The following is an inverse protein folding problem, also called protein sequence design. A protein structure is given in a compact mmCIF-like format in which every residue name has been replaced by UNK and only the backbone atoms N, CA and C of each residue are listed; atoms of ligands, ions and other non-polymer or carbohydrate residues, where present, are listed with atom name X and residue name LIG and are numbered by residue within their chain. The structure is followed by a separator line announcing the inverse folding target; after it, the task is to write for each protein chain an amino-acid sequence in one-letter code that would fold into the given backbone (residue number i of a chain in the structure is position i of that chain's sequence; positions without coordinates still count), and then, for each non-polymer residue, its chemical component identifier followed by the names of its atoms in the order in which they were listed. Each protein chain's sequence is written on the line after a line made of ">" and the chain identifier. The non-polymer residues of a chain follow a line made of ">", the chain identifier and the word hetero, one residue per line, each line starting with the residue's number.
data_IF_095338760786
#
_entry.id   IF_095338760786
#
_cell.length_a   1.000
_cell.length_b   1.000
_cell.length_c   1.000
_cell.angle_alpha   90.00
_cell.angle_beta   90.00
_cell.angle_gamma   90.00
#
_symmetry.space_group_name_H-M   'P 1'
#
loop_
_entity.id
_entity.type
_entity.pdbx_description
1 polymer ?
#
# COMPACT_ATOMS: atom_id res chain seq x y z
N UNK A 1 -8.24 8.35 -27.16
CA UNK A 1 -6.34 8.19 -26.58
C UNK A 1 -6.45 9.44 -26.19
N UNK A 2 -5.96 9.74 -25.05
CA UNK A 2 -5.54 11.75 -24.92
C UNK A 2 -4.31 11.62 -24.65
N UNK A 3 -3.87 12.33 -25.67
CA UNK A 3 -2.50 12.06 -25.96
C UNK A 3 -1.74 13.44 -25.02
N UNK A 4 -0.31 13.59 -24.41
CA UNK A 4 -0.29 14.58 -23.65
C UNK A 4 0.72 15.90 -24.63
N UNK A 5 -0.41 17.06 -25.25
CA UNK A 5 0.12 17.81 -25.60
C UNK A 5 0.45 18.38 -24.94
N UNK A 6 1.69 18.84 -24.16
CA UNK A 6 1.93 20.14 -23.23
C UNK A 6 2.47 19.57 -21.94
N UNK A 7 2.99 20.18 -20.82
CA UNK A 7 3.79 20.40 -19.81
C UNK A 7 2.48 20.59 -18.69
N UNK A 8 2.94 19.91 -17.54
CA UNK A 8 1.83 20.46 -16.10
C UNK A 8 2.19 21.27 -15.47
N UNK A 9 1.76 22.36 -15.39
CA UNK A 9 2.13 23.68 -14.81
C UNK A 9 2.66 23.67 -13.56
N UNK A 10 3.45 24.09 -12.95
CA UNK A 10 3.48 24.47 -11.71
C UNK A 10 2.90 24.88 -10.75
N UNK A 11 1.80 24.40 -9.45
CA UNK A 11 1.03 24.60 -9.27
C UNK A 11 1.25 24.98 -7.65
N UNK A 12 1.31 26.37 -7.21
CA UNK A 12 2.13 26.37 -5.87
C UNK A 12 0.93 26.62 -4.59
N UNK A 13 -0.28 26.80 -5.43
CA UNK A 13 -1.26 26.72 -3.99
C UNK A 13 -1.63 25.12 -4.06
N UNK A 14 -0.84 24.50 -4.20
CA UNK A 14 -1.22 22.86 -4.25
C UNK A 14 -0.55 22.20 -2.78
N UNK A 15 -1.76 22.47 -2.05
CA UNK A 15 -1.08 21.99 -0.50
C UNK A 15 -1.04 20.12 -0.31
N UNK A 16 -1.40 19.81 -1.18
CA UNK A 16 -1.64 18.00 -1.48
C UNK A 16 -0.82 17.43 -2.38
N UNK A 17 -0.02 16.48 -2.68
CA UNK A 17 0.27 15.79 -3.76
C UNK A 17 -0.51 14.71 -4.12
N UNK A 18 -1.29 14.16 -2.60
CA UNK A 18 -2.00 12.75 -2.87
C UNK A 18 -3.39 13.53 -1.39
N UNK A 19 -4.39 12.75 -1.81
CA UNK A 19 -5.39 12.53 -0.90
C UNK A 19 -4.79 12.83 0.65
N UNK A 20 -5.54 13.52 1.31
CA UNK A 20 -5.11 13.95 3.05
C UNK A 20 -5.39 12.23 3.08
N UNK A 21 -6.24 11.72 2.69
CA UNK A 21 -6.53 10.45 3.47
C UNK A 21 -5.87 9.26 2.20
N UNK A 22 -5.14 8.24 2.87
CA UNK A 22 -4.91 6.87 1.96
C UNK A 22 -6.07 6.62 1.05
N UNK A 23 -6.57 6.28 1.84
CA UNK A 23 -7.66 5.56 1.32
C UNK A 23 -8.32 6.02 -0.17
N UNK A 24 -7.92 7.25 0.01
CA UNK A 24 -8.57 7.92 -1.07
C UNK A 24 -7.29 8.06 -2.01
N UNK A 25 -6.41 7.46 -2.32
CA UNK A 25 -5.82 7.37 -2.97
C UNK A 25 -5.94 6.40 -4.15
N UNK A 26 -6.68 5.64 -4.29
CA UNK A 26 -7.18 4.76 -5.06
C UNK A 26 -8.25 4.62 -4.82
N UNK A 27 -9.12 4.14 -6.45
CA UNK A 27 -10.67 4.09 -6.17
C UNK A 27 -11.25 3.06 -5.56
N UNK A 28 -12.25 2.84 -4.75
CA UNK A 28 -12.89 2.06 -3.81
C UNK A 28 -12.97 0.48 -4.46
N UNK A 29 -12.94 0.67 -5.85
CA UNK A 29 -13.27 -0.30 -6.35
C UNK A 29 -11.83 -1.11 -7.09
N UNK A 30 -10.98 -0.55 -6.26
CA UNK A 30 -9.15 -1.12 -7.04
C UNK A 30 -9.16 -2.54 -5.78
N UNK A 31 -8.97 -3.44 -7.10
CA UNK A 31 -8.94 -4.87 -6.53
C UNK A 31 -7.78 -5.03 -5.10
N UNK A 32 -7.21 -4.53 -5.07
CA UNK A 32 -5.94 -4.36 -3.79
C UNK A 32 -6.83 -4.39 -2.87
N UNK A 33 -8.08 -3.74 -2.43
CA UNK A 33 -8.40 -4.23 -1.54
C UNK A 33 -9.48 -5.02 -0.81
N UNK A 34 -10.09 -5.45 -1.94
CA UNK A 34 -9.99 -7.56 -2.00
C UNK A 34 -8.83 -8.19 -1.49
N UNK A 35 -7.97 -8.06 -1.79
CA UNK A 35 -6.62 -8.66 -1.40
C UNK A 35 -5.71 -8.17 0.23
N UNK A 36 -6.26 -7.10 0.68
CA UNK A 36 -5.77 -6.62 1.59
C UNK A 36 -6.86 -7.32 2.98
N UNK A 37 -8.31 -7.30 2.06
CA UNK A 37 -9.70 -7.72 3.24
C UNK A 37 -9.57 -9.50 3.29
N UNK A 38 -8.73 -10.41 2.52
CA UNK A 38 -8.83 -11.45 2.68
C UNK A 38 -7.25 -11.60 3.02
N UNK A 39 -6.44 -10.91 3.53
CA UNK A 39 -5.31 -11.13 3.77
C UNK A 39 -5.65 -10.64 5.70
N UNK A 40 -6.26 -9.76 6.30
CA UNK A 40 -6.95 -9.71 7.31
C UNK A 40 -7.83 -10.98 8.00
N UNK A 41 -8.33 -11.39 6.96
CA UNK A 41 -8.97 -12.97 7.02
C UNK A 41 -8.30 -13.98 7.56
N UNK A 42 -7.27 -14.39 7.21
CA UNK A 42 -6.37 -15.18 7.28
C UNK A 42 -5.53 -15.36 8.83
N UNK A 43 -5.12 -16.54 9.26
CA UNK A 43 -4.56 -16.85 10.55
C UNK A 43 -2.97 -16.75 10.06
N UNK A 44 -2.62 -15.39 10.20
CA UNK A 44 -1.10 -15.20 10.39
C UNK A 44 -0.12 -15.22 11.49
N UNK A 45 -0.65 -15.83 12.20
CA UNK A 45 -0.13 -15.87 13.64
C UNK A 45 1.52 -16.03 13.43
N UNK A 46 1.43 -17.29 12.59
CA UNK A 46 3.05 -18.39 12.37
C UNK A 46 3.98 -17.39 11.63
N UNK A 47 3.43 -16.79 10.60
CA UNK A 47 4.05 -15.57 10.38
C UNK A 47 5.10 -13.84 11.22
N UNK A 48 3.85 -14.03 11.91
CA UNK A 48 4.57 -12.70 13.25
C UNK A 48 5.36 -13.80 13.91
N UNK A 49 5.22 -14.81 14.85
CA UNK A 49 5.94 -15.57 15.75
C UNK A 49 7.30 -16.11 15.39
N UNK A 50 7.53 -15.87 13.71
CA UNK A 50 8.58 -16.11 13.00
C UNK A 50 9.43 -14.90 13.23
N UNK A 51 8.55 -13.53 13.07
CA UNK A 51 9.24 -12.32 13.23
C UNK A 51 10.19 -12.10 14.51
N UNK A 52 11.51 -11.77 14.25
CA UNK A 52 12.37 -11.11 15.01
C UNK A 52 12.04 -9.81 15.37
N UNK A 53 12.08 -9.61 16.68
CA UNK A 53 11.62 -7.68 16.76
C UNK A 53 12.70 -7.91 17.98
N UNK A 54 13.02 -6.39 18.28
CA UNK A 54 14.37 -5.85 19.34
C UNK A 54 15.63 -5.97 18.43
N UNK A 55 16.26 -6.52 17.70
CA UNK A 55 17.64 -6.71 17.25
C UNK A 55 17.95 -4.82 16.57
N UNK A 56 19.19 -4.96 16.51
CA UNK A 56 19.61 -3.83 16.04
C UNK A 56 19.54 -3.60 14.16
N UNK A 57 19.01 -1.89 14.11
CA UNK A 57 18.93 -1.70 12.59
C UNK A 57 17.17 -0.77 12.74
N UNK A 58 16.74 -0.89 11.35
CA UNK A 58 15.23 -0.55 11.59
C UNK A 58 14.27 -1.54 11.54
N UNK A 59 13.38 -1.36 12.34
CA UNK A 59 12.10 -1.75 12.46
C UNK A 59 11.63 -2.48 11.14
N UNK A 60 11.54 -3.92 10.96
CA UNK A 60 11.28 -4.71 9.84
C UNK A 60 9.74 -4.21 9.51
N UNK A 61 9.17 -4.39 8.21
CA UNK A 61 7.60 -4.05 7.87
C UNK A 61 6.49 -5.20 8.53
N UNK A 62 5.70 -4.98 8.58
CA UNK A 62 4.56 -5.94 9.40
C UNK A 62 4.60 -7.12 8.49
N UNK A 63 4.32 -8.05 8.73
CA UNK A 63 4.10 -9.40 8.30
C UNK A 63 3.06 -9.55 7.32
N UNK A 64 1.46 -9.14 8.03
CA UNK A 64 0.43 -8.88 6.80
C UNK A 64 0.54 -7.85 5.88
N UNK A 65 1.53 -6.63 5.41
CA UNK A 65 1.94 -5.65 4.59
C UNK A 65 2.59 -6.60 3.51
N UNK A 66 2.99 -7.59 4.09
CA UNK A 66 4.59 -8.26 2.98
C UNK A 66 3.39 -9.32 2.35
N UNK A 67 2.68 -10.17 3.43
CA UNK A 67 2.03 -10.76 2.54
C UNK A 67 0.99 -10.70 1.90
N UNK A 68 0.19 -9.23 1.77
CA UNK A 68 -0.76 -8.22 1.07
C UNK A 68 0.56 -8.26 -0.24
N UNK A 69 1.84 -7.84 -0.27
CA UNK A 69 1.97 -7.03 -1.49
C UNK A 69 2.82 -8.52 -1.83
N UNK A 70 3.05 -9.47 -1.84
CA UNK A 70 3.26 -10.38 -2.01
C UNK A 70 2.25 -11.29 -3.15
N UNK A 71 1.01 -11.47 -2.67
CA UNK A 71 -0.13 -11.49 -3.42
C UNK A 71 -0.23 -10.78 -4.29
N UNK A 72 -0.26 -9.43 -3.86
CA UNK A 72 -0.68 -8.80 -5.17
C UNK A 72 0.30 -8.28 -5.93
N UNK A 73 1.73 -8.38 -6.05
CA UNK A 73 2.64 -8.62 -6.78
C UNK A 73 2.56 -9.98 -8.14
N UNK A 74 1.66 -11.25 -7.37
CA UNK A 74 1.44 -12.11 -8.40
C UNK A 74 -0.04 -12.02 -9.24
N UNK A 75 -1.18 -11.36 -8.94
CA UNK A 75 -1.87 -11.48 -9.35
C UNK A 75 -1.85 -10.81 -10.48
#
# INVERSE_FOLDING_TARGET
>A
MLMAKGYRRVDRDQQFLLPQDMRDWLPVSDPVWLVIGVVEGLDTRRLHAKRRTGGAGRAGYDPDMMLTLLIWAWA
#
